data_IF_535625690226
#
_entry.id   IF_535625690226
#
_cell.length_a   1.000
_cell.length_b   1.000
_cell.length_c   1.000
_cell.angle_alpha   90.00
_cell.angle_beta   90.00
_cell.angle_gamma   90.00
#
_symmetry.space_group_name_H-M   'P 1'
#
loop_
_entity.id
_entity.type
_entity.pdbx_description
1 polymer ?
#
# COMPACT_ATOMS: atom_id res chain seq x y z
N UNK A 1 10.06 31.91 25.16
CA UNK A 1 11.00 30.27 25.13
C UNK A 1 10.87 29.92 23.57
N UNK A 2 11.60 29.93 22.59
CA UNK A 2 11.82 29.24 21.44
C UNK A 2 12.49 27.85 21.81
N UNK A 3 12.52 26.77 21.71
CA UNK A 3 13.26 25.71 22.16
C UNK A 3 14.12 25.38 21.38
N UNK A 4 15.50 25.22 21.66
CA UNK A 4 16.76 25.12 21.80
C UNK A 4 16.98 24.03 20.44
N UNK A 5 17.71 24.30 19.23
CA UNK A 5 17.91 23.90 17.99
C UNK A 5 18.71 22.29 18.11
N UNK A 6 19.02 22.09 19.32
CA UNK A 6 19.57 20.38 19.34
C UNK A 6 18.48 19.61 19.64
N UNK A 7 17.45 19.71 20.27
CA UNK A 7 16.49 19.07 20.54
C UNK A 7 15.76 18.61 19.17
N UNK A 8 15.87 19.28 17.89
CA UNK A 8 15.19 18.53 16.88
C UNK A 8 16.57 17.97 15.81
N UNK A 9 17.37 17.09 16.88
CA UNK A 9 18.41 16.23 16.29
C UNK A 9 17.73 14.93 16.74
N UNK A 10 16.75 14.22 16.81
CA UNK A 10 16.06 12.83 17.34
C UNK A 10 15.29 12.68 16.00
N UNK A 11 16.01 12.02 14.75
CA UNK A 11 15.09 11.61 13.65
C UNK A 11 14.72 12.76 12.87
N UNK A 12 15.32 12.82 11.67
CA UNK A 12 14.86 13.47 10.65
C UNK A 12 13.33 13.05 9.50
N UNK A 13 12.64 13.88 10.52
CA UNK A 13 11.29 13.71 10.06
C UNK A 13 10.89 13.95 8.59
N UNK A 14 10.02 13.42 8.23
CA UNK A 14 9.48 13.42 6.75
C UNK A 14 9.71 11.90 5.75
N UNK A 15 11.28 12.04 5.31
CA UNK A 15 11.69 10.63 4.80
C UNK A 15 11.22 9.30 4.76
N UNK A 16 10.74 9.11 6.10
CA UNK A 16 10.76 7.80 6.75
C UNK A 16 9.10 7.01 6.60
N UNK A 17 8.09 8.09 6.37
CA UNK A 17 7.23 7.56 6.87
C UNK A 17 6.19 6.96 5.95
N UNK A 18 6.79 6.44 5.03
CA UNK A 18 5.69 5.29 3.99
C UNK A 18 6.47 4.08 4.14
N UNK A 19 7.21 4.27 4.39
CA UNK A 19 8.91 3.36 4.81
C UNK A 19 7.97 2.42 5.96
N UNK A 20 7.69 3.49 6.66
CA UNK A 20 7.63 3.00 8.55
C UNK A 20 6.13 2.32 8.56
N UNK A 21 5.01 3.09 7.55
CA UNK A 21 3.84 2.50 7.16
C UNK A 21 4.21 1.26 6.32
N UNK A 22 4.51 0.76 5.53
CA UNK A 22 4.91 -0.69 5.21
C UNK A 22 5.40 -1.78 5.87
N UNK A 23 6.71 -1.11 6.78
CA UNK A 23 7.30 -2.04 7.72
C UNK A 23 6.20 -2.54 8.61
N UNK A 24 5.32 -1.49 9.20
CA UNK A 24 4.24 -1.62 10.16
C UNK A 24 3.14 -2.71 9.74
N UNK A 25 3.10 -2.64 8.43
CA UNK A 25 2.10 -3.31 8.18
C UNK A 25 2.42 -4.90 7.49
N UNK A 26 3.71 -4.72 7.38
CA UNK A 26 4.41 -6.39 7.21
C UNK A 26 4.42 -7.40 8.24
N UNK A 27 5.08 -6.35 9.74
CA UNK A 27 5.13 -7.02 10.96
C UNK A 27 4.04 -7.35 11.01
N UNK A 28 2.65 -6.47 11.31
CA UNK A 28 1.38 -6.88 11.84
C UNK A 28 0.87 -8.39 11.12
N UNK A 29 0.98 -8.78 9.98
CA UNK A 29 0.77 -9.92 9.34
C UNK A 29 2.03 -11.01 9.69
N UNK A 30 3.58 -10.96 10.38
CA UNK A 30 3.72 -11.91 11.03
C UNK A 30 2.99 -12.32 12.71
N UNK A 31 2.28 -11.11 13.07
CA UNK A 31 2.32 -11.27 14.16
C UNK A 31 1.47 -12.54 14.77
N UNK A 32 1.72 -13.71 15.64
CA UNK A 32 0.98 -14.59 16.25
C UNK A 32 -0.17 -14.26 17.24
N UNK A 33 -0.50 -13.44 17.31
CA UNK A 33 -1.37 -13.03 18.53
C UNK A 33 -2.48 -11.63 17.52
N UNK A 34 -3.75 -12.16 17.77
CA UNK A 34 -4.69 -11.23 16.84
C UNK A 34 -4.55 -9.56 17.54
N UNK A 35 -3.86 -9.33 18.88
CA UNK A 35 -3.89 -8.30 20.17
C UNK A 35 -2.80 -7.79 19.00
N UNK A 36 -1.52 -8.18 19.09
CA UNK A 36 -0.25 -7.88 18.86
C UNK A 36 -0.41 -7.53 17.31
N UNK A 37 -1.15 -8.23 16.52
CA UNK A 37 -1.57 -7.55 14.97
C UNK A 37 -2.29 -6.22 14.80
N UNK A 38 -3.30 -6.17 15.80
CA UNK A 38 -4.15 -5.15 16.00
C UNK A 38 -3.29 -3.86 15.98
N UNK A 39 -2.11 -3.86 17.22
CA UNK A 39 -1.55 -2.96 17.61
C UNK A 39 -0.38 -2.43 16.72
N UNK A 40 0.06 -3.32 15.56
CA UNK A 40 0.78 -3.02 14.62
C UNK A 40 -0.17 -2.45 13.39
N UNK A 41 -0.84 -2.91 13.09
CA UNK A 41 -2.16 -2.35 12.13
C UNK A 41 -2.33 -0.96 12.44
N UNK A 42 -2.60 -0.69 13.66
CA UNK A 42 -2.92 1.05 14.25
C UNK A 42 -1.65 1.65 14.15
N UNK A 43 -0.48 1.26 13.80
CA UNK A 43 0.73 2.32 14.04
C UNK A 43 0.87 2.35 12.43
N UNK A 44 0.53 1.26 12.14
CA UNK A 44 0.32 1.27 9.67
C UNK A 44 -0.81 2.75 9.78
N UNK A 45 -1.64 2.09 10.69
CA UNK A 45 -3.02 2.96 10.12
C UNK A 45 -2.57 4.90 10.14
N UNK A 46 -1.60 5.05 11.48
CA UNK A 46 -1.57 6.22 12.06
C UNK A 46 -0.30 6.52 10.85
N UNK A 47 0.68 5.73 10.67
CA UNK A 47 1.35 6.33 9.79
C UNK A 47 0.86 6.92 8.13
N UNK A 48 -0.02 5.76 7.70
CA UNK A 48 -0.85 6.06 6.12
C UNK A 48 -1.46 7.47 6.75
N UNK A 49 -2.44 8.02 7.77
CA UNK A 49 -3.38 9.16 8.44
C UNK A 49 -1.98 9.97 7.96
N UNK A 50 -0.64 10.21 8.41
CA UNK A 50 0.12 11.46 8.24
C UNK A 50 0.53 11.79 7.00
N UNK A 51 0.70 10.47 5.88
CA UNK A 51 1.45 10.75 5.06
C UNK A 51 -0.12 11.30 3.61
N UNK A 52 -1.27 10.95 4.11
CA UNK A 52 -2.69 11.46 3.43
C UNK A 52 -2.05 11.13 1.65
N UNK A 53 -1.23 10.66 0.70
CA UNK A 53 -1.02 10.85 -0.34
C UNK A 53 -2.56 10.01 -1.05
N UNK A 54 -2.39 9.71 -2.14
CA UNK A 54 -3.65 9.37 -3.24
C UNK A 54 -3.26 7.78 -3.31
N UNK A 55 -1.91 6.58 -3.09
CA UNK A 55 -1.84 5.51 -2.88
C UNK A 55 -1.94 5.22 -1.66
N UNK A 56 -1.42 5.78 0.11
CA UNK A 56 -2.00 5.56 1.04
C UNK A 56 -3.43 5.75 1.38
N UNK A 57 -4.28 6.51 0.63
CA UNK A 57 -5.65 6.56 0.60
C UNK A 57 -6.56 5.82 0.30
N UNK A 58 -5.92 4.83 -1.14
CA UNK A 58 -6.68 3.63 -1.46
C UNK A 58 -6.19 2.50 -0.91
N UNK A 59 -5.19 2.61 0.00
CA UNK A 59 -5.19 1.55 0.79
C UNK A 59 -5.67 1.50 2.46
N UNK A 60 -6.32 2.49 2.62
CA UNK A 60 -7.24 2.92 3.90
C UNK A 60 -8.59 2.06 4.02
N UNK A 61 -9.27 1.46 2.79
CA UNK A 61 -10.50 0.68 3.12
C UNK A 61 -10.23 -0.58 3.44
N UNK A 62 -8.96 -1.23 2.87
CA UNK A 62 -8.54 -2.53 2.86
C UNK A 62 -7.55 -2.98 4.19
N UNK A 63 -7.32 -1.48 5.10
CA UNK A 63 -6.76 -1.61 6.35
C UNK A 63 -7.92 -1.38 7.45
N UNK A 64 -8.81 -1.19 7.14
CA UNK A 64 -10.22 -0.57 7.88
C UNK A 64 -10.42 -2.06 7.84
N UNK A 65 -10.92 -2.63 7.01
CA UNK A 65 -11.50 -4.18 7.24
C UNK A 65 -10.42 -5.23 7.85
N UNK A 66 -9.30 -4.86 7.96
CA UNK A 66 -8.28 -5.64 8.54
C UNK A 66 -8.26 -5.53 9.68
N UNK A 67 -8.47 -4.79 10.56
CA UNK A 67 -8.47 -3.61 11.95
C UNK A 67 -10.03 -4.22 12.40
N UNK A 68 -11.02 -3.94 11.75
CA UNK A 68 -12.19 -4.43 11.65
C UNK A 68 -12.38 -6.28 12.14
N UNK A 69 -11.41 -6.79 11.16
CA UNK A 69 -11.80 -8.30 11.61
C UNK A 69 -11.27 -8.58 12.82
N UNK A 70 -9.69 -7.86 13.12
CA UNK A 70 -9.00 -8.27 14.27
C UNK A 70 -9.88 -8.04 15.47
N UNK A 71 -10.55 -7.08 15.60
CA UNK A 71 -11.74 -6.53 16.27
C UNK A 71 -12.66 -7.62 16.40
N UNK A 72 -13.39 -8.58 15.56
CA UNK A 72 -14.09 -9.52 15.49
C UNK A 72 -13.60 -10.73 16.23
N UNK A 73 -12.42 -10.76 15.64
CA UNK A 73 -11.63 -12.29 16.67
C UNK A 73 -11.46 -11.62 18.05
N UNK A 74 -11.70 -10.70 18.58
CA UNK A 74 -11.22 -10.16 19.58
C UNK A 74 -12.90 -10.09 20.44
N UNK A 75 -13.86 -10.33 19.83
CA UNK A 75 -14.87 -9.90 20.35
C UNK A 75 -15.63 -8.86 20.40
N UNK A 76 -15.00 -7.78 20.03
CA UNK A 76 -15.39 -6.22 20.16
C UNK A 76 -16.34 -5.82 19.28
N UNK A 77 -17.34 -6.34 19.47
CA UNK A 77 -18.35 -5.99 17.64
C UNK A 77 -18.46 -4.73 17.69
N UNK A 78 -18.86 -3.54 18.68
CA UNK A 78 -19.08 -2.27 18.32
C UNK A 78 -17.93 -1.66 17.84
N UNK A 79 -16.53 -1.94 18.19
CA UNK A 79 -15.47 -1.49 17.19
C UNK A 79 -15.08 -2.23 15.84
N UNK A 80 -15.60 -3.72 15.46
CA UNK A 80 -15.24 -3.66 14.61
C UNK A 80 -16.88 -3.49 13.27
N UNK A 81 -17.84 -2.91 13.93
CA UNK A 81 -19.32 -2.52 13.30
C UNK A 81 -18.21 -1.06 12.61
N UNK A 82 -17.87 -0.26 13.76
CA UNK A 82 -17.36 1.16 13.74
C UNK A 82 -16.43 1.18 12.03
N UNK A 83 -15.24 0.17 12.49
CA UNK A 83 -14.36 -0.24 11.67
C UNK A 83 -14.71 -0.59 9.79
N UNK A 84 -15.83 -1.19 10.01
CA UNK A 84 -16.63 -1.65 9.01
C UNK A 84 -17.48 -0.42 7.76
N UNK A 85 -18.08 0.25 8.83
CA UNK A 85 -18.54 1.95 8.59
C UNK A 85 -17.50 3.01 7.95
N UNK A 86 -16.15 3.10 8.51
CA UNK A 86 -15.06 3.69 8.08
C UNK A 86 -14.42 2.89 6.80
N UNK A 87 -14.66 1.66 6.61
CA UNK A 87 -14.02 1.25 5.18
C UNK A 87 -15.15 1.52 4.07
N UNK A 88 -16.24 1.40 4.54
CA UNK A 88 -17.21 2.07 3.45
C UNK A 88 -17.29 2.92 2.95
N UNK A 89 -16.97 4.18 3.84
CA UNK A 89 -16.59 5.49 3.39
C UNK A 89 -15.76 5.97 2.47
N UNK A 90 -14.25 5.14 2.62
CA UNK A 90 -13.58 4.95 1.73
C UNK A 90 -13.42 4.47 0.29
N UNK A 91 -14.58 3.60 0.01
CA UNK A 91 -14.60 2.28 -0.94
C UNK A 91 -15.12 2.94 -2.01
N UNK A 92 -15.56 4.09 -1.88
CA UNK A 92 -16.33 4.50 -3.48
C UNK A 92 -15.58 6.01 -3.68
N UNK A 93 -14.04 6.07 -3.38
CA UNK A 93 -13.38 6.55 -4.11
C UNK A 93 -12.26 6.66 -5.00
N UNK A 94 -12.43 6.95 -6.64
CA UNK A 94 -11.51 6.61 -7.38
C UNK A 94 -10.28 7.18 -7.86
N UNK A 95 -9.61 6.51 -6.98
CA UNK A 95 -8.23 7.06 -6.94
C UNK A 95 -7.45 6.21 -8.52
N UNK A 96 -7.79 7.45 -9.23
CA UNK A 96 -6.47 7.74 -10.13
C UNK A 96 -7.02 8.61 -11.29
N UNK A 97 -5.99 9.40 -11.17
CA UNK A 97 -5.92 11.24 -11.79
C UNK A 97 -5.00 10.71 -13.72
N UNK A 98 -4.67 9.34 -13.94
CA UNK A 98 -4.12 9.31 -15.04
C UNK A 98 -5.28 8.62 -15.93
N UNK A 99 -5.22 8.28 -17.20
CA UNK A 99 -6.26 8.36 -18.28
C UNK A 99 -6.09 6.98 -18.15
N UNK A 100 -5.08 6.36 -17.33
CA UNK A 100 -4.76 4.41 -17.27
C UNK A 100 -5.54 4.17 -15.97
N UNK A 101 -7.26 4.33 -16.08
CA UNK A 101 -7.48 3.40 -15.41
C UNK A 101 -7.29 1.80 -15.11
N UNK A 102 -6.75 1.30 -14.11
CA UNK A 102 -6.40 -0.09 -14.05
C UNK A 102 -7.85 -1.05 -13.86
N UNK A 103 -8.82 -0.35 -14.85
CA UNK A 103 -9.95 -1.19 -15.15
C UNK A 103 -9.45 -1.85 -16.41
N UNK A 104 -8.46 -2.02 -17.12
CA UNK A 104 -8.11 -2.72 -18.36
C UNK A 104 -7.48 -3.67 -18.13
N UNK A 105 -8.69 -4.71 -19.03
CA UNK A 105 -8.26 -6.40 -19.43
C UNK A 105 -7.02 -5.75 -20.57
N UNK A 106 -5.52 -6.17 -20.02
CA UNK A 106 -5.43 -5.98 -21.59
C UNK A 106 -5.81 -7.20 -22.59
N UNK A 107 -6.01 -6.59 -23.60
CA UNK A 107 -6.64 -7.28 -24.43
C UNK A 107 -4.87 -7.33 -25.28
N UNK A 108 -4.21 -7.83 -24.50
CA UNK A 108 -3.21 -8.61 -25.17
C UNK A 108 -3.49 -9.83 -26.10
N UNK A 109 -3.44 -9.29 -27.97
CA UNK A 109 -3.96 -10.04 -28.74
C UNK A 109 -2.46 -11.34 -28.76
N UNK A 110 -2.47 -12.37 -28.68
CA UNK A 110 -1.55 -13.56 -28.80
C UNK A 110 -0.89 -13.33 -30.09
N UNK A 111 0.19 -12.38 -29.50
CA UNK A 111 1.43 -11.89 -31.10
C UNK A 111 2.27 -11.16 -30.50
N UNK A 112 2.03 -10.66 -29.42
CA UNK A 112 3.28 -9.73 -28.84
C UNK A 112 4.74 -10.18 -28.27
N UNK A 113 4.92 -11.50 -28.61
CA UNK A 113 6.63 -12.06 -28.38
C UNK A 113 7.34 -11.43 -29.07
N UNK A 114 7.44 -10.28 -28.60
CA UNK A 114 9.27 -10.20 -29.49
C UNK A 114 10.22 -10.95 -29.21
N UNK A 115 10.36 -11.62 -30.03
CA UNK A 115 11.86 -12.33 -30.43
C UNK A 115 12.33 -12.19 -31.20
N UNK A 116 12.97 -10.79 -31.80
CA UNK A 116 13.85 -10.78 -32.95
C UNK A 116 14.96 -10.14 -32.31
N UNK A 117 16.06 -11.50 -31.75
CA UNK A 117 17.74 -11.17 -31.92
C UNK A 117 17.96 -10.78 -33.30
N UNK A 118 18.65 -10.14 -33.68
CA UNK A 118 18.93 -9.59 -34.93
C UNK A 118 20.42 -10.54 -35.40
N UNK A 119 20.09 -11.69 -35.56
CA UNK A 119 20.87 -12.33 -36.35
C UNK A 119 21.33 -11.77 -37.30
N UNK A 120 22.62 -11.09 -37.72
CA UNK A 120 23.13 -10.50 -39.14
C UNK A 120 23.18 -11.75 -39.51
N UNK A 121 22.36 -12.04 -40.96
CA UNK A 121 22.10 -13.25 -42.07
C UNK A 121 24.01 -12.58 -43.07
N UNK A 122 25.40 -13.28 -42.77
CA UNK A 122 26.29 -13.36 -43.99
C UNK A 122 25.68 -13.62 -45.14
N UNK A 123 25.71 -13.10 -46.12
CA UNK A 123 25.26 -13.63 -47.60
C UNK A 123 26.92 -14.36 -48.06
N UNK A 124 26.82 -15.58 -48.70
CA UNK A 124 27.59 -16.11 -49.37
C UNK A 124 27.81 -15.32 -50.69
N UNK A 125 29.45 -14.41 -51.24
CA UNK A 125 29.67 -14.42 -52.40
C UNK A 125 30.30 -15.36 -53.40
N UNK A 126 29.64 -15.82 -54.27
CA UNK A 126 29.88 -16.22 -55.52
C UNK A 126 30.43 -15.58 -56.20
N UNK A 127 31.04 -15.79 -56.88
CA UNK A 127 32.97 -15.61 -58.26
C UNK A 127 34.01 -14.79 -57.27
#
# INVERSE_FOLDING_TARGET
>A
MKPCPFLQRVIGRQAMTMRRFIAAYFVSRQQKTVSDRLKWLHIALDHALVISDDRTISALPGMYLKICACYTSLGEEAMASEYARLASCFKNIPFDKGPFYHGTKADAQIGDYWFQASIPTIKPTSK
#
